data_IF_380428598948
#
_entry.id   IF_380428598948
#
_cell.length_a   1.000
_cell.length_b   1.000
_cell.length_c   1.000
_cell.angle_alpha   90.00
_cell.angle_beta   90.00
_cell.angle_gamma   90.00
#
_symmetry.space_group_name_H-M   'P 1'
#
loop_
_entity.id
_entity.type
_entity.pdbx_description
1 polymer ?
#
# COMPACT_ATOMS: atom_id res chain seq x y z
N UNK A 1 -3.75 5.76 -15.14
CA UNK A 1 -3.06 5.68 -14.32
C UNK A 1 -2.80 5.04 -13.01
N UNK A 2 -2.33 3.96 -12.48
CA UNK A 2 -2.39 3.73 -10.71
C UNK A 2 -1.49 4.42 -10.17
N UNK A 3 -0.27 4.95 -10.80
CA UNK A 3 0.28 5.75 -10.19
C UNK A 3 1.13 6.94 -10.63
N UNK A 4 0.86 7.75 -9.95
CA UNK A 4 0.95 9.59 -10.27
C UNK A 4 1.92 9.89 -10.40
N UNK A 5 3.14 9.65 -11.39
CA UNK A 5 4.57 10.01 -11.23
C UNK A 5 5.00 11.32 -11.12
N UNK A 6 3.98 12.19 -12.24
CA UNK A 6 4.12 13.51 -12.11
C UNK A 6 4.13 14.18 -10.75
N UNK A 7 3.36 13.86 -9.98
CA UNK A 7 2.84 14.23 -8.61
C UNK A 7 4.14 14.10 -7.35
N UNK A 8 4.70 12.87 -7.57
CA UNK A 8 5.95 12.27 -6.96
C UNK A 8 7.31 13.35 -7.32
N UNK A 9 7.40 13.10 -8.55
CA UNK A 9 9.01 14.12 -9.33
C UNK A 9 8.32 15.64 -8.72
N UNK A 10 7.55 16.13 -8.86
CA UNK A 10 7.00 17.78 -7.96
C UNK A 10 7.57 17.55 -6.63
N UNK A 11 7.20 17.02 -5.67
CA UNK A 11 7.39 17.18 -4.53
C UNK A 11 9.00 17.13 -4.38
N UNK A 12 9.46 15.89 -5.41
CA UNK A 12 10.95 15.45 -4.80
C UNK A 12 12.09 16.38 -5.38
N UNK A 13 11.64 17.67 -6.50
CA UNK A 13 12.68 18.40 -7.13
C UNK A 13 12.69 17.86 -8.36
N UNK A 14 11.97 16.69 -9.05
CA UNK A 14 12.03 16.22 -10.89
C UNK A 14 13.22 14.92 -10.20
N UNK A 15 14.00 14.29 -9.14
CA UNK A 15 15.10 13.89 -9.42
C UNK A 15 14.79 12.54 -9.27
N UNK A 16 14.97 12.19 -10.78
CA UNK A 16 14.87 10.63 -11.73
C UNK A 16 15.20 9.89 -10.93
N UNK A 17 16.32 9.81 -10.12
CA UNK A 17 17.23 8.87 -9.59
C UNK A 17 16.81 8.62 -8.23
N UNK A 18 16.05 9.09 -7.40
CA UNK A 18 15.80 9.38 -6.25
C UNK A 18 14.39 8.70 -6.53
N UNK A 19 13.64 8.70 -7.89
CA UNK A 19 12.41 8.28 -7.93
C UNK A 19 12.15 6.78 -7.78
N UNK A 20 13.11 6.17 -8.99
CA UNK A 20 13.50 4.90 -9.46
C UNK A 20 14.06 4.44 -8.15
N UNK A 21 14.61 4.95 -6.94
CA UNK A 21 15.25 4.17 -5.71
C UNK A 21 13.55 4.32 -4.96
N UNK A 22 13.03 5.07 -4.97
CA UNK A 22 11.81 4.93 -4.13
C UNK A 22 10.82 3.63 -4.67
N UNK A 23 10.95 3.90 -6.10
CA UNK A 23 10.09 2.91 -6.76
C UNK A 23 10.66 1.72 -6.84
N UNK A 24 12.14 1.15 -6.39
CA UNK A 24 12.89 -0.21 -6.35
C UNK A 24 12.74 -0.79 -4.70
N UNK A 25 12.27 0.35 -3.81
CA UNK A 25 12.06 0.14 -2.40
C UNK A 25 10.82 -0.60 -2.18
N UNK A 26 9.84 0.22 -3.23
CA UNK A 26 8.00 -0.41 -2.84
C UNK A 26 7.82 -1.65 -3.24
N UNK A 27 8.56 -2.03 -4.74
CA UNK A 27 8.65 -3.19 -5.19
C UNK A 27 8.77 -3.99 -5.00
N UNK A 28 9.49 -4.29 -3.61
CA UNK A 28 9.54 -5.32 -2.57
C UNK A 28 9.18 -5.04 -1.12
N UNK A 29 8.63 -3.87 -1.12
CA UNK A 29 8.47 -3.49 0.59
C UNK A 29 6.83 -3.73 0.22
N UNK A 30 5.94 -3.48 -0.60
CA UNK A 30 5.14 -2.95 -1.23
C UNK A 30 3.92 -4.69 -0.80
N UNK A 31 4.79 -5.36 -1.62
CA UNK A 31 4.48 -7.08 -1.63
C UNK A 31 4.60 -7.69 0.14
N UNK A 32 5.99 -7.33 0.54
CA UNK A 32 5.58 -7.80 1.81
C UNK A 32 4.88 -7.17 2.73
N UNK A 33 4.54 -6.03 2.62
CA UNK A 33 3.32 -5.70 3.51
C UNK A 33 1.88 -5.64 3.41
N UNK A 34 1.28 -6.44 2.23
CA UNK A 34 0.35 -6.76 1.61
C UNK A 34 0.28 -8.35 2.75
N UNK A 35 1.07 -9.20 2.23
CA UNK A 35 1.57 -10.33 2.80
C UNK A 35 1.25 -10.31 4.30
N UNK A 36 2.06 -9.28 4.91
CA UNK A 36 2.02 -9.09 6.33
C UNK A 36 1.14 -8.95 7.06
N UNK A 37 -0.07 -8.02 6.36
CA UNK A 37 -1.47 -7.51 6.38
C UNK A 37 -2.60 -8.67 6.71
N UNK A 38 -2.33 -9.71 5.57
CA UNK A 38 -3.31 -11.05 5.17
C UNK A 38 -2.66 -12.20 6.39
N UNK A 39 -1.50 -12.11 6.78
CA UNK A 39 -1.27 -13.11 8.10
C UNK A 39 -1.64 -12.48 9.01
N UNK A 40 -1.71 -11.09 9.52
CA UNK A 40 -1.89 -10.83 10.73
C UNK A 40 -3.51 -10.80 11.04
N UNK A 41 -4.39 -10.90 9.86
CA UNK A 41 -5.46 -10.91 9.95
C UNK A 41 -6.03 -12.49 10.31
N UNK A 42 -5.44 -13.33 9.53
CA UNK A 42 -5.34 -14.77 9.48
C UNK A 42 -5.13 -15.24 10.70
N UNK A 43 -4.21 -14.32 11.84
CA UNK A 43 -3.77 -14.95 12.88
C UNK A 43 -4.53 -14.58 13.89
N UNK A 44 -5.51 -13.43 13.70
CA UNK A 44 -6.54 -12.64 14.57
C UNK A 44 -5.57 -11.68 15.30
N UNK A 45 -4.43 -10.82 15.29
CA UNK A 45 -3.49 -9.56 15.49
C UNK A 45 -4.04 -8.59 14.63
N UNK A 46 -4.94 -8.02 15.01
CA UNK A 46 -5.80 -6.69 14.85
C UNK A 46 -4.83 -5.83 14.52
N UNK A 47 -4.33 -5.16 16.22
CA UNK A 47 -3.39 -4.69 16.15
C UNK A 47 -2.32 -4.39 15.26
N UNK A 48 -1.78 -5.88 14.81
CA UNK A 48 -0.85 -5.97 13.87
C UNK A 48 -0.77 -5.60 12.80
N UNK A 49 -2.25 -5.79 12.46
CA UNK A 49 -2.99 -5.78 11.09
C UNK A 49 -3.24 -4.29 10.55
N UNK A 50 -3.05 -3.39 11.89
CA UNK A 50 -3.45 -2.19 11.34
C UNK A 50 -2.31 -1.39 11.26
N UNK A 51 -1.34 -1.85 11.78
CA UNK A 51 0.18 -1.02 11.87
C UNK A 51 0.30 -1.22 10.88
N UNK A 52 0.21 -2.60 10.09
CA UNK A 52 0.95 -2.89 8.12
C UNK A 52 -0.25 -2.38 7.13
N UNK A 53 -1.56 -1.93 7.82
CA UNK A 53 -2.28 -1.20 6.82
C UNK A 53 -2.08 0.16 6.50
N UNK A 54 -1.46 0.41 8.05
CA UNK A 54 -0.83 1.95 8.55
C UNK A 54 0.42 2.23 7.00
N UNK A 55 1.53 1.23 7.21
CA UNK A 55 2.79 1.27 6.40
C UNK A 55 2.30 1.26 5.28
N UNK A 56 1.52 0.42 4.26
CA UNK A 56 1.03 0.19 3.07
C UNK A 56 0.63 1.95 2.49
N UNK A 57 -0.49 2.16 3.72
CA UNK A 57 -0.80 3.25 3.31
C UNK A 57 0.40 4.59 3.10
N UNK A 58 0.97 4.75 3.76
CA UNK A 58 1.99 5.66 3.79
C UNK A 58 3.03 5.46 2.53
N UNK A 59 3.18 3.89 2.57
CA UNK A 59 4.26 3.38 1.65
C UNK A 59 4.16 3.99 0.06
N UNK A 60 2.04 3.38 -0.26
CA UNK A 60 1.71 3.39 -1.58
C UNK A 60 1.43 5.28 -2.03
N UNK A 61 1.16 6.50 -0.73
CA UNK A 61 1.24 7.61 -1.11
C UNK A 61 2.76 7.78 -1.74
N UNK A 62 3.95 7.17 -1.13
CA UNK A 62 5.04 8.40 -1.69
C UNK A 62 5.30 7.90 -3.12
N UNK A 63 4.72 6.40 -3.62
CA UNK A 63 5.10 6.58 -5.08
C UNK A 63 3.99 7.13 -5.96
N UNK A 64 2.86 7.86 -5.14
CA UNK A 64 2.20 8.00 -6.15
C UNK A 64 0.96 6.99 -6.33
N UNK A 65 0.60 6.16 -5.43
CA UNK A 65 -0.10 4.37 -6.25
C UNK A 65 -1.17 5.54 -5.20
N UNK A 66 -1.90 6.30 -5.19
CA UNK A 66 -3.12 6.70 -4.29
C UNK A 66 -4.29 6.12 -4.21
N UNK A 67 -4.68 5.34 -5.04
CA UNK A 67 -5.93 4.36 -4.78
C UNK A 67 -5.52 3.09 -4.23
N UNK A 68 -4.15 2.46 -4.19
CA UNK A 68 -3.80 1.88 -3.08
C UNK A 68 -3.72 2.17 -1.76
N UNK A 69 -3.31 3.55 -1.82
CA UNK A 69 -3.19 4.07 -0.40
C UNK A 69 -4.54 4.28 0.40
N UNK A 70 -5.55 4.68 -0.46
CA UNK A 70 -6.84 4.59 -0.25
C UNK A 70 -7.62 3.75 0.15
N UNK A 71 -7.37 2.62 -0.39
CA UNK A 71 -7.74 1.04 0.27
C UNK A 71 -7.17 0.80 1.35
N UNK A 72 -6.09 0.72 1.46
CA UNK A 72 -5.01 0.68 2.70
C UNK A 72 -5.59 1.45 3.86
N UNK A 73 -6.28 2.95 3.17
CA UNK A 73 -6.57 3.41 4.64
C UNK A 73 -8.11 2.89 4.95
N UNK A 74 -8.57 2.73 3.95
CA UNK A 74 -9.71 1.97 4.47
C UNK A 74 -9.57 0.20 5.47
N UNK A 75 -8.43 -0.44 5.14
CA UNK A 75 -8.39 -1.14 5.96
C UNK A 75 -8.22 -0.87 7.36
N UNK A 76 -7.02 0.18 7.26
CA UNK A 76 -6.45 0.91 8.79
C UNK A 76 -8.09 1.41 9.54
N UNK A 77 -8.68 1.78 8.97
CA UNK A 77 -9.72 2.60 9.81
C UNK A 77 -11.06 0.73 10.26
N UNK A 78 -11.13 0.14 9.29
CA UNK A 78 -11.56 -0.90 9.38
C UNK A 78 -11.24 -1.50 11.00
N UNK A 79 -9.90 -1.68 10.66
CA UNK A 79 -9.43 -2.27 12.02
C UNK A 79 -9.40 -1.65 12.79
N UNK A 80 -9.29 -0.12 13.34
CA UNK A 80 -9.88 0.54 14.35
C UNK A 80 -11.19 0.71 14.38
N UNK A 81 -12.04 -0.16 13.64
CA UNK A 81 -13.36 -0.34 14.68
C UNK A 81 -13.72 -1.44 14.60
N UNK A 82 -12.59 -2.74 14.83
CA UNK A 82 -12.79 -4.38 14.94
C UNK A 82 -13.30 -4.74 13.99
N UNK A 83 -13.40 -4.21 12.73
CA UNK A 83 -14.02 -4.93 11.69
C UNK A 83 -13.17 -5.36 10.85
N UNK A 84 -12.69 -6.70 11.16
CA UNK A 84 -12.03 -7.65 10.02
C UNK A 84 -12.74 -8.16 9.42
N UNK A 85 -14.07 -8.10 8.94
CA UNK A 85 -14.70 -8.41 7.79
C UNK A 85 -14.54 -8.09 6.46
N UNK A 86 -14.85 -6.35 6.92
CA UNK A 86 -14.05 -5.80 6.14
C UNK A 86 -12.67 -5.57 5.66
N UNK A 87 -11.84 -5.83 6.32
CA UNK A 87 -10.36 -5.98 5.59
C UNK A 87 -10.39 -7.23 5.06
N UNK A 88 -10.89 -8.41 5.28
CA UNK A 88 -10.96 -9.40 4.51
C UNK A 88 -11.31 -9.84 2.89
N UNK A 89 -12.73 -8.94 3.28
CA UNK A 89 -12.70 -8.10 2.26
C UNK A 89 -12.37 -7.35 0.65
N UNK A 90 -11.29 -6.21 1.43
CA UNK A 90 -10.82 -5.29 1.01
C UNK A 90 -9.33 -6.53 0.55
N UNK A 91 -9.03 -7.86 1.09
CA UNK A 91 -7.50 -8.03 0.65
C UNK A 91 -7.60 -8.58 -0.74
N UNK A 92 -8.49 -9.15 -1.51
CA UNK A 92 -8.36 -9.17 -3.33
C UNK A 92 -8.65 -8.09 -3.77
N UNK A 93 -9.06 -7.17 -3.17
CA UNK A 93 -8.82 -5.58 -4.30
C UNK A 93 -7.67 -4.80 -3.83
N UNK A 94 -6.80 -4.99 -2.53
CA UNK A 94 -6.14 -5.01 -2.41
C UNK A 94 -5.02 -5.54 -3.13
N UNK A 95 -4.88 -6.23 -3.29
CA UNK A 95 -3.89 -7.06 -4.14
C UNK A 95 -3.80 -7.28 -5.50
N UNK A 96 -5.22 -6.71 -5.95
CA UNK A 96 -5.24 -6.81 -7.46
C UNK A 96 -4.32 -5.32 -7.76
N UNK A 97 -4.87 -4.29 -7.05
CA UNK A 97 -4.25 -2.82 -6.92
C UNK A 97 -3.27 -2.97 -6.96
N UNK A 98 -2.55 -3.31 -5.82
CA UNK A 98 -1.08 -3.98 -5.93
C UNK A 98 -0.60 -4.36 -7.55
N UNK A 99 -0.79 -5.42 -8.14
CA UNK A 99 -0.36 -5.98 -9.15
C UNK A 99 -0.11 -4.56 -10.14
N UNK A 100 -1.53 -4.15 -10.03
CA UNK A 100 -0.98 -3.25 -11.24
C UNK A 100 -0.46 -1.83 -10.80
N UNK A 101 0.14 -1.48 -9.71
CA UNK A 101 1.12 -0.94 -9.00
C UNK A 101 2.31 -1.37 -9.50
N UNK A 102 2.61 -2.53 -8.99
CA UNK A 102 3.94 -3.08 -9.55
C UNK A 102 4.48 -3.11 -11.01
N UNK A 103 3.23 -3.31 -12.05
CA UNK A 103 3.33 -3.85 -13.43
C UNK A 103 4.27 -2.25 -13.65
N UNK A 104 2.95 -0.71 -13.04
CA UNK A 104 3.75 0.57 -13.77
C UNK A 104 5.06 0.98 -13.70
N UNK A 105 5.23 0.10 -12.19
CA UNK A 105 6.56 0.65 -11.86
C UNK A 105 8.00 -0.06 -12.19
N UNK A 106 7.97 -1.21 -12.93
CA UNK A 106 8.92 -2.00 -13.80
C UNK A 106 9.09 -1.77 -14.97
#
# INVERSE_FOLDING_TARGET
>A
MVVDKRAVLERIDNDQELFMEICAIFRNDGPELVRKLRDAIDAGQIVVAIRHAHSLKSSSANIGAYELSELARQAELAGNQGDTGIIRALLPVIDAKLHEVIAELS
#
